data_IF_708323779871
#
_entry.id   IF_708323779871
#
_cell.length_a   1.000
_cell.length_b   1.000
_cell.length_c   1.000
_cell.angle_alpha   90.00
_cell.angle_beta   90.00
_cell.angle_gamma   90.00
#
_symmetry.space_group_name_H-M   'P 1'
#
loop_
_entity.id
_entity.type
_entity.pdbx_description
1 polymer ?
#
# COMPACT_ATOMS: atom_id res chain seq x y z
N UNK A 1 2.51 -85.36 -5.63
CA UNK A 1 2.20 -84.40 -5.94
C UNK A 1 0.86 -83.14 -5.67
N UNK A 2 0.63 -81.96 -5.78
CA UNK A 2 1.38 -80.89 -6.45
C UNK A 2 0.84 -79.32 -5.80
N UNK A 3 1.13 -78.81 -4.73
CA UNK A 3 1.11 -77.30 -4.97
C UNK A 3 -0.44 -76.66 -4.48
N UNK A 4 -0.65 -75.59 -4.47
CA UNK A 4 -0.39 -74.25 -3.91
C UNK A 4 -1.21 -73.94 -3.13
N UNK A 5 -0.58 -72.81 -1.51
CA UNK A 5 0.17 -71.29 -2.26
C UNK A 5 -1.67 -70.47 -1.58
N UNK A 6 -1.70 -70.29 -0.78
CA UNK A 6 -1.04 -69.41 -0.23
C UNK A 6 -1.42 -67.81 -0.48
N UNK A 7 -2.88 -67.27 0.03
CA UNK A 7 -3.99 -66.34 -0.36
C UNK A 7 -4.76 -65.80 0.78
N UNK A 8 -4.29 -64.75 1.76
CA UNK A 8 -5.02 -64.74 2.67
C UNK A 8 -4.38 -63.68 3.75
N UNK A 9 -3.27 -63.20 3.36
CA UNK A 9 -2.33 -61.93 4.26
C UNK A 9 -2.00 -61.24 3.70
N UNK A 10 -2.81 -60.68 2.46
CA UNK A 10 -2.93 -59.61 1.67
C UNK A 10 -3.92 -58.56 1.92
N UNK A 11 -3.92 -58.18 3.00
CA UNK A 11 -5.56 -57.32 3.66
C UNK A 11 -4.94 -56.62 4.79
N UNK A 12 -3.47 -56.27 4.70
CA UNK A 12 -2.91 -55.62 5.81
C UNK A 12 -1.91 -54.32 5.13
N UNK A 13 -1.86 -54.07 3.87
CA UNK A 13 -0.96 -53.27 2.93
C UNK A 13 -1.21 -52.64 1.85
N UNK A 14 -1.95 -51.89 2.18
CA UNK A 14 -3.13 -51.14 1.12
C UNK A 14 -3.27 -49.24 1.79
N UNK A 15 -3.02 -48.90 3.06
CA UNK A 15 -3.65 -47.93 3.45
C UNK A 15 -2.52 -46.70 3.93
N UNK A 16 -1.12 -47.04 3.87
CA UNK A 16 -0.43 -45.99 4.53
C UNK A 16 0.59 -45.61 4.01
N UNK A 17 0.16 -45.45 2.38
CA UNK A 17 1.44 -45.04 1.46
C UNK A 17 0.96 -43.24 1.30
N UNK A 18 0.21 -43.02 1.31
CA UNK A 18 -0.61 -41.33 0.76
C UNK A 18 -0.87 -40.46 1.88
N UNK A 19 -0.73 -40.40 3.35
CA UNK A 19 -1.24 -39.58 4.55
C UNK A 19 0.26 -38.67 4.40
N UNK A 20 1.74 -39.42 4.16
CA UNK A 20 3.04 -38.44 4.43
C UNK A 20 3.06 -37.28 3.49
N UNK A 21 3.48 -37.76 2.39
CA UNK A 21 3.83 -36.80 1.46
C UNK A 21 2.99 -36.01 1.21
N UNK A 22 1.90 -36.65 0.55
CA UNK A 22 0.99 -35.46 0.05
C UNK A 22 0.59 -34.52 1.32
N UNK A 23 0.63 -34.54 2.16
CA UNK A 23 0.74 -33.84 3.20
C UNK A 23 1.45 -32.49 4.10
N UNK A 24 2.92 -32.92 3.18
CA UNK A 24 4.49 -32.64 3.59
C UNK A 24 4.00 -31.30 2.23
N UNK A 25 3.92 -32.14 0.65
CA UNK A 25 4.00 -30.93 -0.51
C UNK A 25 2.47 -29.78 -0.05
N UNK A 26 1.36 -30.11 0.68
CA UNK A 26 0.22 -29.62 0.63
C UNK A 26 0.87 -28.42 1.68
N UNK A 27 1.75 -28.57 3.17
CA UNK A 27 2.19 -27.82 3.87
C UNK A 27 2.63 -26.77 3.36
N UNK A 28 3.71 -27.44 2.54
CA UNK A 28 4.75 -26.59 2.27
C UNK A 28 4.46 -25.09 0.58
N UNK A 29 3.43 -25.78 0.04
CA UNK A 29 2.34 -24.69 -0.82
C UNK A 29 1.71 -23.82 0.03
N UNK A 30 1.42 -24.18 0.82
CA UNK A 30 0.41 -23.34 2.07
C UNK A 30 1.36 -22.35 2.29
N UNK A 31 2.06 -22.79 2.73
CA UNK A 31 3.79 -21.79 3.34
C UNK A 31 3.72 -21.32 2.40
N UNK A 32 4.26 -21.43 1.17
CA UNK A 32 5.09 -20.68 0.30
C UNK A 32 3.68 -19.70 -0.07
N UNK A 33 2.21 -20.07 -0.33
CA UNK A 33 1.15 -19.64 -0.49
C UNK A 33 1.28 -18.06 0.18
N UNK A 34 1.05 -18.62 1.63
CA UNK A 34 1.23 -17.68 2.43
C UNK A 34 2.24 -16.52 2.77
N UNK A 35 3.59 -16.94 2.28
CA UNK A 35 5.06 -15.99 2.10
C UNK A 35 4.79 -15.11 1.07
N UNK A 36 4.33 -15.91 -0.43
CA UNK A 36 4.00 -14.73 -1.51
C UNK A 36 3.30 -13.50 -1.13
N UNK A 37 1.58 -14.38 -0.04
CA UNK A 37 0.44 -12.91 -0.09
C UNK A 37 1.31 -12.05 0.29
N UNK A 38 2.21 -12.43 1.85
CA UNK A 38 3.02 -11.31 2.79
C UNK A 38 3.86 -10.71 2.31
N UNK A 39 4.74 -10.78 1.30
CA UNK A 39 5.60 -10.34 0.18
C UNK A 39 5.47 -9.04 -0.85
N UNK A 40 3.82 -9.81 -1.25
CA UNK A 40 2.78 -9.07 -2.31
C UNK A 40 2.81 -7.64 -1.68
N UNK A 41 2.00 -7.76 -0.16
CA UNK A 41 1.64 -6.86 0.36
C UNK A 41 2.50 -5.73 1.13
N UNK A 42 4.06 -6.51 1.00
CA UNK A 42 4.57 -5.47 1.90
C UNK A 42 5.67 -4.51 0.38
N UNK A 43 5.82 -5.41 -0.58
CA UNK A 43 5.76 -4.35 -2.27
C UNK A 43 5.30 -3.50 -2.45
N UNK A 44 3.32 -3.93 -2.10
CA UNK A 44 2.54 -2.97 -2.35
C UNK A 44 2.81 -1.67 -1.39
N UNK A 45 2.99 -2.13 0.34
CA UNK A 45 3.11 -0.67 1.07
C UNK A 45 4.35 -0.03 0.12
N UNK A 46 5.62 -0.94 -0.16
CA UNK A 46 6.82 -0.25 -0.76
C UNK A 46 6.53 0.58 -1.82
N UNK A 47 5.48 0.22 -2.57
CA UNK A 47 5.53 1.10 -4.04
C UNK A 47 4.23 2.51 -3.90
N UNK A 48 3.08 2.23 -2.90
CA UNK A 48 2.71 3.00 -2.39
C UNK A 48 3.54 4.27 -1.68
N UNK A 49 4.46 4.08 -1.04
CA UNK A 49 4.94 4.85 -0.04
C UNK A 49 6.19 5.92 -1.20
N UNK A 50 6.45 4.92 -2.07
CA UNK A 50 7.72 5.64 -3.45
C UNK A 50 6.76 6.59 -3.99
N UNK A 51 5.59 5.96 -4.18
CA UNK A 51 3.94 6.89 -4.77
C UNK A 51 3.66 8.49 -3.95
N UNK A 52 3.83 8.46 -3.12
CA UNK A 52 3.65 9.29 -1.90
C UNK A 52 4.92 10.69 -2.13
N UNK A 53 6.27 10.11 -1.94
CA UNK A 53 7.28 10.84 -1.97
C UNK A 53 7.39 11.43 -3.41
N UNK A 54 6.87 10.70 -4.04
CA UNK A 54 6.88 11.53 -5.97
C UNK A 54 5.93 12.73 -5.75
N UNK A 55 4.73 12.11 -5.15
CA UNK A 55 3.73 13.37 -4.79
C UNK A 55 4.14 14.44 -3.77
N UNK A 56 4.70 14.44 -3.18
CA UNK A 56 5.47 15.54 -2.29
C UNK A 56 6.61 16.05 -3.13
N UNK A 57 7.29 15.66 -3.82
CA UNK A 57 8.65 16.05 -4.39
C UNK A 57 7.62 17.25 -5.55
N UNK A 58 6.86 16.79 -6.39
CA UNK A 58 5.68 17.29 -7.15
C UNK A 58 5.25 18.63 -6.99
N UNK A 59 4.85 18.50 -5.15
CA UNK A 59 4.02 19.85 -4.98
C UNK A 59 5.25 20.54 -4.49
N UNK A 60 5.95 20.08 -4.01
CA UNK A 60 7.21 21.16 -3.57
C UNK A 60 7.85 21.83 -4.28
N UNK A 61 8.04 20.91 -5.80
CA UNK A 61 8.56 21.70 -6.61
C UNK A 61 7.62 22.77 -7.21
N UNK A 62 5.98 22.67 -7.45
CA UNK A 62 5.02 23.96 -7.90
C UNK A 62 4.81 24.55 -6.76
N UNK A 63 5.12 24.50 -5.16
CA UNK A 63 5.26 25.64 -4.87
C UNK A 63 6.10 26.74 -4.82
N UNK A 64 7.79 25.83 -4.77
CA UNK A 64 8.65 27.12 -5.46
C UNK A 64 8.42 27.88 -7.15
N UNK A 65 8.05 26.76 -7.64
CA UNK A 65 7.23 27.57 -8.90
C UNK A 65 6.82 28.75 -8.95
N UNK A 66 5.39 28.39 -8.30
CA UNK A 66 4.55 29.59 -8.05
C UNK A 66 5.72 30.58 -6.86
N UNK A 67 5.53 30.73 -5.97
CA UNK A 67 6.61 31.47 -5.24
C UNK A 67 7.94 32.71 -6.17
N UNK A 68 8.37 31.89 -6.78
CA UNK A 68 9.18 32.52 -7.73
C UNK A 68 8.43 33.57 -8.93
N UNK A 69 7.45 32.82 -9.44
CA UNK A 69 6.23 33.50 -10.64
C UNK A 69 5.88 34.71 -9.85
N UNK A 70 5.44 34.41 -8.90
CA UNK A 70 4.27 35.61 -7.97
C UNK A 70 5.04 37.15 -7.95
N UNK A 71 6.53 37.09 -7.79
CA UNK A 71 7.64 38.56 -8.19
C UNK A 71 7.55 38.77 -8.77
N UNK A 72 8.01 38.20 -10.11
CA UNK A 72 8.09 38.68 -11.57
C UNK A 72 6.33 39.35 -11.41
N UNK A 73 5.42 38.68 -11.31
CA UNK A 73 3.84 39.27 -11.58
C UNK A 73 3.58 40.43 -11.05
N UNK A 74 3.58 40.13 -9.76
CA UNK A 74 3.29 41.42 -8.73
C UNK A 74 4.41 42.50 -9.51
N UNK A 75 5.19 42.53 -9.93
CA UNK A 75 6.16 43.82 -10.51
C UNK A 75 5.60 44.35 -11.70
N UNK A 76 5.49 43.24 -12.54
CA UNK A 76 5.23 43.08 -14.23
C UNK A 76 3.60 44.22 -14.23
N UNK A 77 2.37 43.51 -13.09
CA UNK A 77 1.11 43.91 -13.16
C UNK A 77 0.74 44.47 -11.75
N UNK A 78 1.39 45.48 -11.64
CA UNK A 78 1.02 46.27 -10.27
C UNK A 78 -0.30 46.71 -9.93
N UNK A 79 -0.94 47.13 -10.73
CA UNK A 79 -2.37 47.29 -10.87
C UNK A 79 -3.25 46.39 -10.76
N UNK A 80 -2.76 45.45 -11.01
CA UNK A 80 -3.76 44.26 -10.60
C UNK A 80 -3.49 43.27 -9.30
N UNK A 81 -2.68 43.98 -8.33
CA UNK A 81 -1.81 43.03 -7.45
C UNK A 81 -2.67 42.19 -7.03
N UNK A 82 -3.97 43.25 -6.46
CA UNK A 82 -5.10 42.46 -5.64
C UNK A 82 -5.46 41.32 -6.32
N UNK A 83 -5.80 40.98 -7.14
CA UNK A 83 -6.13 39.84 -8.13
C UNK A 83 -5.14 39.24 -8.73
N UNK A 84 -4.07 39.04 -9.22
CA UNK A 84 -2.83 38.31 -8.52
C UNK A 84 -2.79 38.00 -6.98
N UNK A 85 -3.07 38.57 -5.83
CA UNK A 85 -2.60 37.73 -4.80
C UNK A 85 -3.70 36.82 -4.63
N UNK A 86 -5.35 37.10 -4.90
CA UNK A 86 -6.12 36.26 -5.03
C UNK A 86 -6.16 35.26 -5.15
N UNK A 87 -5.34 35.24 -6.69
CA UNK A 87 -5.69 34.20 -7.40
C UNK A 87 -4.30 33.12 -6.76
N UNK A 88 -2.99 33.41 -6.47
CA UNK A 88 -2.31 33.10 -5.76
C UNK A 88 -2.56 32.33 -4.62
N UNK A 89 -3.27 32.96 -3.71
CA UNK A 89 -3.75 32.50 -2.54
C UNK A 89 -5.14 31.57 -2.61
N UNK A 90 -6.01 31.60 -3.52
CA UNK A 90 -6.56 30.76 -3.72
C UNK A 90 -5.78 28.97 -4.21
N UNK A 91 -4.77 29.27 -5.70
CA UNK A 91 -4.16 28.19 -5.62
C UNK A 91 -3.04 27.55 -4.53
N UNK A 92 -2.34 28.52 -4.09
CA UNK A 92 -1.58 28.17 -2.40
C UNK A 92 -2.34 27.44 -1.64
N UNK A 93 -3.72 27.99 -1.25
CA UNK A 93 -4.54 27.03 -0.23
C UNK A 93 -4.89 25.80 -0.89
N UNK A 94 -5.42 25.45 -1.89
CA UNK A 94 -5.71 24.23 -2.78
C UNK A 94 -4.69 23.16 -2.33
N UNK A 95 -3.26 23.68 -3.41
CA UNK A 95 -1.87 22.94 -2.99
C UNK A 95 -1.39 22.68 -1.12
N UNK A 96 -1.34 23.70 -0.27
CA UNK A 96 -1.41 23.55 0.92
C UNK A 96 -2.13 22.14 1.53
N UNK A 97 -3.73 22.04 0.90
CA UNK A 97 -4.51 21.37 1.38
C UNK A 97 -3.65 19.91 1.20
N UNK A 98 -3.81 19.76 -0.29
CA UNK A 98 -3.49 18.77 -0.99
C UNK A 98 -1.76 18.60 -0.18
N UNK A 99 -0.97 19.42 -0.12
CA UNK A 99 0.45 18.80 0.59
C UNK A 99 0.25 17.92 2.03
N UNK A 100 -0.89 18.51 3.17
CA UNK A 100 -1.34 18.13 4.56
C UNK A 100 -2.30 16.80 4.34
N UNK A 101 -2.60 16.22 3.48
CA UNK A 101 -3.14 15.05 3.08
C UNK A 101 -2.17 13.90 2.49
N UNK A 102 -0.93 14.70 1.54
CA UNK A 102 -0.51 13.58 1.07
C UNK A 102 0.57 13.19 2.39
N UNK A 103 1.05 14.58 3.31
CA UNK A 103 1.73 14.35 4.65
C UNK A 103 1.25 13.24 5.49
N UNK A 104 -0.10 13.35 5.77
CA UNK A 104 -0.86 12.87 6.74
C UNK A 104 -0.70 11.02 6.00
N UNK A 105 -0.81 10.61 4.91
CA UNK A 105 -1.09 9.32 4.26
C UNK A 105 0.86 9.08 4.22
N UNK A 106 1.94 9.66 4.66
CA UNK A 106 3.18 9.69 4.90
C UNK A 106 3.56 9.36 6.15
N UNK A 107 2.47 10.30 7.37
CA UNK A 107 2.51 9.86 8.67
C UNK A 107 2.54 8.84 9.30
N UNK A 108 3.58 7.98 9.81
CA UNK A 108 3.76 6.65 9.97
C UNK A 108 2.33 5.87 11.06
N UNK A 109 1.65 5.41 10.52
CA UNK A 109 0.06 4.38 10.79
C UNK A 109 0.97 3.53 11.68
N UNK A 110 0.27 3.54 12.97
CA UNK A 110 1.16 2.84 13.79
C UNK A 110 0.52 0.89 13.41
N UNK A 111 1.78 0.39 12.97
CA UNK A 111 1.37 -1.23 12.51
C UNK A 111 1.49 -2.33 13.90
N UNK A 112 0.29 -2.80 14.00
CA UNK A 112 0.43 -3.94 14.94
C UNK A 112 1.53 -5.24 14.43
N UNK A 113 2.56 -5.12 15.16
CA UNK A 113 3.72 -5.78 14.48
C UNK A 113 3.23 -7.43 14.39
N UNK A 114 3.44 -8.12 13.61
CA UNK A 114 3.65 -9.55 14.00
C UNK A 114 3.65 -10.04 15.59
N UNK A 115 3.29 -10.98 16.16
CA UNK A 115 3.45 -11.48 17.23
C UNK A 115 4.88 -12.21 17.00
N UNK A 116 5.68 -11.69 18.13
CA UNK A 116 7.16 -11.85 18.24
C UNK A 116 7.18 -13.58 17.69
N UNK A 117 8.46 -13.82 16.89
CA UNK A 117 8.41 -14.84 16.43
C UNK A 117 8.82 -16.03 17.63
N UNK A 118 9.65 -15.09 18.69
CA UNK A 118 9.97 -15.88 20.02
C UNK A 118 8.36 -16.62 20.43
N UNK A 119 7.27 -15.97 20.91
CA UNK A 119 6.09 -16.53 21.26
C UNK A 119 5.14 -17.47 20.38
N UNK A 120 5.79 -17.28 19.12
CA UNK A 120 5.62 -18.51 18.17
C UNK A 120 6.11 -19.72 18.00
N UNK A 121 7.22 -19.44 18.39
CA UNK A 121 8.10 -20.89 18.83
C UNK A 121 7.73 -21.12 19.95
N UNK A 122 7.53 -20.71 20.91
CA UNK A 122 7.05 -20.96 22.76
C UNK A 122 6.10 -21.81 22.56
N UNK A 123 4.41 -21.75 21.73
CA UNK A 123 3.74 -22.20 21.83
C UNK A 123 3.62 -23.85 20.53
N UNK A 124 4.28 -23.10 19.47
CA UNK A 124 4.68 -24.44 18.79
C UNK A 124 5.46 -25.89 19.22
N UNK A 125 6.51 -25.78 20.51
CA UNK A 125 7.23 -26.15 21.20
C UNK A 125 6.04 -26.88 22.29
N UNK A 126 5.05 -26.03 22.93
CA UNK A 126 4.36 -27.02 23.68
C UNK A 126 2.98 -27.69 23.42
N UNK A 127 3.06 -27.33 22.09
CA UNK A 127 1.67 -28.06 21.12
C UNK A 127 2.01 -29.48 20.43
N UNK A 128 3.24 -29.37 20.28
CA UNK A 128 3.73 -30.50 19.39
C UNK A 128 3.14 -31.78 19.22
N UNK A 129 3.00 -31.87 20.59
CA UNK A 129 1.82 -33.14 20.84
C UNK A 129 0.30 -33.31 20.39
N UNK A 130 -0.01 -32.10 20.23
CA UNK A 130 -1.79 -32.27 19.78
C UNK A 130 -2.06 -31.97 17.98
N UNK A 131 -0.85 -31.77 17.38
CA UNK A 131 -0.77 -31.83 15.43
C UNK A 131 0.07 -33.01 15.45
N UNK A 132 -1.78 -33.61 14.46
CA UNK A 132 -1.27 -35.22 13.82
C UNK A 132 -1.06 -35.05 12.89
N UNK A 133 -1.66 -33.98 11.98
CA UNK A 133 -0.60 -33.77 10.87
C UNK A 133 0.30 -32.03 10.43
N UNK A 134 1.26 -32.43 9.94
CA UNK A 134 1.77 -31.16 8.65
C UNK A 134 0.57 -30.04 8.15
N UNK A 135 0.13 -30.39 7.74
CA UNK A 135 -1.19 -29.63 7.13
C UNK A 135 -2.25 -28.89 8.02
N UNK A 136 -1.62 -29.19 9.70
CA UNK A 136 -2.73 -28.75 10.43
C UNK A 136 -2.52 -27.68 11.24
N UNK A 137 -0.48 -27.53 11.08
CA UNK A 137 0.28 -26.63 11.76
C UNK A 137 0.22 -25.68 10.70
N UNK A 138 0.50 -25.85 9.33
CA UNK A 138 -0.03 -24.63 8.18
C UNK A 138 -1.23 -24.30 8.31
N UNK A 139 -2.18 -24.98 8.72
CA UNK A 139 -3.30 -23.59 8.60
C UNK A 139 -3.30 -22.98 10.09
N UNK A 140 -3.17 -23.36 10.77
CA UNK A 140 -2.83 -22.34 12.05
C UNK A 140 -1.80 -21.37 11.61
N UNK A 141 -0.40 -21.87 11.28
CA UNK A 141 0.70 -20.52 10.27
C UNK A 141 -0.07 -19.21 10.04
N UNK A 142 -1.20 -20.01 8.87
CA UNK A 142 -2.12 -18.90 8.13
C UNK A 142 -3.24 -18.21 8.97
N UNK A 143 -3.61 -19.04 10.05
CA UNK A 143 -4.76 -18.43 10.83
C UNK A 143 -4.19 -16.91 11.63
N UNK A 144 -2.49 -17.30 12.18
CA UNK A 144 -1.75 -16.03 12.74
C UNK A 144 -1.67 -15.39 11.98
N UNK A 145 -1.43 -15.42 10.88
CA UNK A 145 -0.94 -14.62 9.64
C UNK A 145 -1.97 -13.68 8.72
N UNK A 146 -3.48 -14.17 9.49
CA UNK A 146 -4.87 -13.87 8.59
C UNK A 146 -4.49 -11.86 9.45
N UNK A 147 -4.47 -12.22 10.91
CA UNK A 147 -4.65 -11.21 11.43
C UNK A 147 -4.03 -10.23 11.33
N UNK A 148 -2.53 -9.92 10.94
CA UNK A 148 -1.63 -9.25 10.81
C UNK A 148 -1.69 -9.16 9.39
N UNK A 149 -2.00 -9.63 8.38
CA UNK A 149 -2.73 -9.44 6.72
C UNK A 149 -3.81 -8.42 7.02
N UNK A 150 -4.84 -9.00 7.02
CA UNK A 150 -5.87 -8.22 7.48
C UNK A 150 -5.36 -6.25 7.85
N UNK A 151 -4.70 -6.36 9.12
CA UNK A 151 -4.30 -5.07 9.51
C UNK A 151 -3.54 -3.95 8.37
N UNK A 152 -2.79 -4.78 7.71
CA UNK A 152 -1.52 -4.71 6.69
C UNK A 152 -2.91 -4.00 5.43
N UNK A 153 -3.57 -4.73 5.19
CA UNK A 153 -4.45 -4.38 3.93
C UNK A 153 -5.82 -2.86 4.18
N UNK A 154 -6.10 -3.07 5.26
CA UNK A 154 -6.97 -2.04 5.48
C UNK A 154 -6.05 -0.95 6.28
N UNK A 155 -4.60 -0.95 6.26
CA UNK A 155 -3.64 0.15 7.02
C UNK A 155 -3.37 0.98 4.96
N UNK A 156 -2.86 0.11 4.55
CA UNK A 156 -2.79 0.28 2.86
C UNK A 156 -4.15 0.49 1.94
N UNK A 157 -4.85 0.42 2.03
CA UNK A 157 -6.51 0.40 1.74
C UNK A 157 -6.88 2.34 2.04
N UNK A 158 -6.30 2.54 3.16
CA UNK A 158 -6.38 3.94 4.08
C UNK A 158 -5.51 4.95 3.27
N UNK A 159 -4.06 4.36 3.02
CA UNK A 159 -3.07 5.42 2.78
C UNK A 159 -3.18 5.62 1.07
N UNK A 160 -3.93 4.54 0.48
CA UNK A 160 -4.19 4.39 -0.88
C UNK A 160 -5.29 5.54 -1.34
N UNK A 161 -6.10 5.63 -0.30
CA UNK A 161 -7.26 6.44 -0.29
C UNK A 161 -6.76 7.92 -0.29
N UNK A 162 -6.13 8.04 1.39
CA UNK A 162 -5.57 9.37 1.34
C UNK A 162 -4.38 9.83 -0.22
N UNK A 163 -3.75 9.21 -0.64
CA UNK A 163 -2.67 9.72 -2.01
C UNK A 163 -3.64 9.44 -2.91
N UNK A 164 -4.50 9.10 -3.46
CA UNK A 164 -5.59 9.40 -4.37
C UNK A 164 -6.62 10.95 -4.59
N UNK A 165 -7.01 10.78 -3.13
CA UNK A 165 -7.25 12.06 -3.28
C UNK A 165 -6.64 13.52 -2.96
N UNK A 166 -5.06 12.87 -2.37
CA UNK A 166 -4.16 14.08 -2.61
C UNK A 166 -3.82 14.60 -4.49
N UNK A 167 -4.13 13.21 -4.79
CA UNK A 167 -4.07 13.34 -6.21
C UNK A 167 -4.72 14.45 -7.12
N UNK A 168 -5.84 13.81 -7.10
CA UNK A 168 -7.02 14.90 -7.05
C UNK A 168 -7.16 16.08 -6.99
N UNK A 169 -6.93 16.44 -5.95
CA UNK A 169 -6.69 17.97 -5.06
C UNK A 169 -5.26 18.39 -6.17
N UNK A 170 -4.22 18.17 -6.32
CA UNK A 170 -3.32 18.40 -7.08
C UNK A 170 -4.02 18.54 -8.66
N UNK A 171 -4.98 17.56 -9.23
CA UNK A 171 -4.84 17.95 -10.94
C UNK A 171 -6.24 19.47 -10.54
N UNK A 172 -6.85 19.43 -9.49
CA UNK A 172 -7.72 20.80 -8.90
C UNK A 172 -7.03 21.83 -9.22
N UNK A 173 -5.92 21.94 -8.36
CA UNK A 173 -5.20 23.08 -8.05
C UNK A 173 -4.00 23.25 -9.62
N UNK A 174 -3.81 22.39 -9.91
CA UNK A 174 -3.21 22.71 -11.81
C UNK A 174 -4.44 23.60 -12.58
N UNK A 175 -5.79 22.74 -12.38
CA UNK A 175 -6.99 23.79 -13.25
C UNK A 175 -7.01 24.46 -12.61
N UNK A 176 -6.91 25.06 -11.78
CA UNK A 176 -7.43 26.28 -11.10
C UNK A 176 -6.17 27.55 -11.57
N UNK A 177 -5.11 26.94 -11.36
CA UNK A 177 -3.82 27.56 -12.02
C UNK A 177 -3.90 28.23 -13.89
N UNK A 178 -4.49 26.93 -14.49
CA UNK A 178 -4.58 27.33 -15.74
C UNK A 178 -5.73 28.41 -15.78
N UNK A 179 -6.64 28.36 -15.55
CA UNK A 179 -7.65 29.80 -15.56
C UNK A 179 -7.62 30.84 -15.07
N UNK A 180 -6.57 30.66 -14.21
CA UNK A 180 -5.88 31.94 -13.38
C UNK A 180 -5.22 32.56 -14.58
N UNK A 181 -4.48 31.60 -15.03
CA UNK A 181 -3.21 32.18 -16.40
C UNK A 181 -3.97 32.52 -17.29
N UNK A 182 -5.08 32.02 -17.86
CA UNK A 182 -5.98 32.76 -19.50
C UNK A 182 -6.70 33.93 -18.70
N UNK A 183 -7.14 34.35 -17.34
CA UNK A 183 -7.98 35.22 -16.98
C UNK A 183 -6.75 36.66 -17.05
N UNK A 184 -5.74 36.42 -16.37
CA UNK A 184 -4.39 37.38 -16.38
C UNK A 184 -3.77 37.47 -17.71
N UNK A 185 -3.71 36.38 -18.36
CA UNK A 185 -3.23 36.76 -20.00
C UNK A 185 -4.49 37.48 -20.48
N UNK A 186 -5.83 36.90 -20.31
CA UNK A 186 -6.33 38.37 -21.05
C UNK A 186 -6.25 39.75 -20.90
N UNK A 187 -6.42 39.71 -19.46
CA UNK A 187 -5.99 41.62 -18.99
C UNK A 187 -4.69 42.17 -19.89
N UNK A 188 -4.05 40.92 -19.72
CA UNK A 188 -2.34 41.55 -20.16
C UNK A 188 -2.59 42.03 -21.48
N UNK A 189 -3.52 41.10 -22.84
CA UNK A 189 -3.41 40.97 -23.80
C UNK A 189 -4.56 42.66 -24.05
N UNK A 190 -5.40 42.73 -23.77
CA UNK A 190 -6.51 43.44 -23.72
C UNK A 190 -5.85 45.13 -23.48
N UNK A 191 -4.76 45.22 -22.39
CA UNK A 191 -4.07 46.60 -22.08
C UNK A 191 -2.86 46.53 -23.19
N UNK A 192 -2.56 45.29 -24.12
CA UNK A 192 -1.31 45.75 -24.53
C UNK A 192 -1.88 46.13 -26.36
N UNK A 193 -2.95 46.09 -26.55
CA UNK A 193 -3.70 46.46 -27.89
C UNK A 193 -4.42 47.73 -27.91
#
# INVERSE_FOLDING_TARGET
>A
MEKRGGEDAESARGNNFCTGEGSEHIASVILGLGEMSYRMEDSRYSALLSASAHILTCLSIMSVALISLLGILLDALRDYSLVIGIAFLSVFAVLLASFVIALIAQFRFHYKELQSPAKIGEYTHSVESEFESKAEVARYYCNCLEESQESLKKRNHKISSLIEVATILLVIAVGILVVWALIIGSIVFSHLV
#
